data_IF_055376724952
#
_entry.id   IF_055376724952
#
_cell.length_a   1.000
_cell.length_b   1.000
_cell.length_c   1.000
_cell.angle_alpha   90.00
_cell.angle_beta   90.00
_cell.angle_gamma   90.00
#
_symmetry.space_group_name_H-M   'P 1'
#
loop_
_entity.id
_entity.type
_entity.pdbx_description
1 polymer ?
#
# COMPACT_ATOMS: atom_id res chain seq x y z
N UNK A 1 5.87 -10.83 40.40
CA UNK A 1 5.31 -9.62 39.86
C UNK A 1 6.87 -9.04 39.48
N UNK A 2 7.30 -8.97 38.54
CA UNK A 2 8.51 -8.00 38.08
C UNK A 2 8.42 -7.75 36.79
N UNK A 3 8.15 -6.27 36.88
CA UNK A 3 7.91 -5.03 35.44
C UNK A 3 9.02 -5.22 34.60
N UNK A 4 9.32 -5.47 33.63
CA UNK A 4 10.24 -5.50 32.80
C UNK A 4 9.99 -3.87 32.24
N UNK A 5 11.19 -3.05 32.09
CA UNK A 5 11.25 -1.94 31.34
C UNK A 5 10.62 -1.68 30.03
N UNK A 6 10.06 -0.88 29.13
CA UNK A 6 10.26 -0.62 28.23
C UNK A 6 11.14 0.05 27.13
N UNK A 7 12.63 -0.52 26.17
CA UNK A 7 13.32 -0.34 25.38
C UNK A 7 12.26 1.01 24.72
N UNK A 8 12.76 2.08 25.19
CA UNK A 8 13.05 3.39 24.15
C UNK A 8 14.18 3.59 23.07
N UNK A 9 13.48 3.44 21.74
CA UNK A 9 14.42 3.81 20.84
C UNK A 9 14.36 5.34 20.37
N UNK A 10 15.20 5.74 20.58
CA UNK A 10 15.30 7.41 20.22
C UNK A 10 16.08 7.02 19.25
N UNK A 11 15.35 7.58 18.03
CA UNK A 11 15.61 8.34 16.88
C UNK A 11 16.40 9.26 16.69
N UNK A 12 17.52 9.24 15.82
CA UNK A 12 18.22 10.67 15.95
C UNK A 12 18.11 11.63 14.78
N UNK A 13 17.76 12.60 15.21
CA UNK A 13 17.77 13.96 14.07
C UNK A 13 18.40 13.82 13.53
N UNK A 14 19.18 14.12 12.54
CA UNK A 14 20.45 14.57 11.99
C UNK A 14 19.81 16.25 11.30
N UNK A 15 20.59 17.04 12.09
CA UNK A 15 20.15 18.52 11.72
C UNK A 15 21.02 18.87 10.88
N UNK A 16 20.65 19.65 9.36
CA UNK A 16 21.79 20.06 8.43
C UNK A 16 21.52 21.69 8.86
N UNK A 17 22.89 22.07 8.90
CA UNK A 17 23.04 23.62 9.20
C UNK A 17 22.92 24.13 7.83
N UNK A 18 22.50 25.17 7.39
CA UNK A 18 22.59 25.99 5.81
C UNK A 18 23.61 27.13 6.55
N UNK A 19 24.45 27.31 5.70
CA UNK A 19 25.37 28.29 6.05
C UNK A 19 24.90 29.66 4.91
N UNK A 20 24.15 30.63 5.49
CA UNK A 20 23.61 32.09 5.01
C UNK A 20 25.02 32.71 4.30
N UNK A 21 25.44 33.11 3.09
CA UNK A 21 26.39 33.83 2.32
C UNK A 21 25.42 35.00 1.78
N UNK A 22 26.16 36.42 2.50
CA UNK A 22 25.01 37.41 1.82
C UNK A 22 26.50 38.30 0.73
N UNK A 23 25.88 38.19 -0.35
CA UNK A 23 26.84 39.51 -0.66
C UNK A 23 25.89 39.86 -1.98
N UNK A 24 25.31 41.75 -1.70
CA UNK A 24 24.48 42.46 -2.48
C UNK A 24 25.60 42.81 -3.55
N UNK A 25 24.49 42.70 -4.80
CA UNK A 25 24.71 43.36 -6.42
C UNK A 25 23.57 43.78 -6.82
N UNK A 26 23.67 44.76 -7.21
CA UNK A 26 22.54 45.57 -7.85
C UNK A 26 22.09 44.96 -9.15
N UNK A 27 20.86 44.64 -9.12
CA UNK A 27 20.00 44.15 -10.27
C UNK A 27 20.10 45.17 -11.65
N UNK A 28 20.28 44.72 -12.71
CA UNK A 28 19.63 45.32 -14.17
C UNK A 28 18.20 44.91 -14.12
N UNK A 29 17.20 45.87 -14.98
CA UNK A 29 15.82 45.51 -14.96
C UNK A 29 15.81 44.61 -15.77
N UNK A 30 14.48 43.77 -16.04
CA UNK A 30 13.34 43.35 -16.65
C UNK A 30 13.87 42.94 -17.63
N UNK A 31 14.17 41.37 -17.93
CA UNK A 31 13.27 40.37 -19.15
C UNK A 31 12.61 39.57 -19.00
N UNK A 32 11.00 39.80 -19.38
CA UNK A 32 9.99 39.00 -18.68
C UNK A 32 11.01 37.29 -19.53
N UNK A 33 10.69 36.25 -17.95
CA UNK A 33 11.51 35.18 -18.54
C UNK A 33 10.20 34.27 -19.42
N UNK A 34 10.80 33.57 -20.76
CA UNK A 34 9.73 32.68 -21.39
C UNK A 34 8.78 31.87 -20.50
N UNK A 35 7.69 31.82 -20.58
CA UNK A 35 6.50 30.98 -20.36
C UNK A 35 6.74 29.82 -20.04
N UNK A 36 6.96 29.07 -19.09
CA UNK A 36 6.95 27.67 -18.92
C UNK A 36 6.60 26.95 -19.66
N UNK A 37 6.95 26.12 -20.87
CA UNK A 37 6.20 24.42 -21.18
C UNK A 37 4.73 23.99 -20.84
N UNK A 38 3.72 24.46 -20.80
CA UNK A 38 2.70 23.62 -20.53
C UNK A 38 3.24 22.05 -19.60
N UNK A 39 3.20 22.25 -18.84
CA UNK A 39 3.07 20.64 -17.94
C UNK A 39 2.38 19.52 -18.68
N UNK A 40 3.38 18.86 -19.62
CA UNK A 40 2.67 17.39 -20.29
C UNK A 40 1.38 16.96 -19.82
N UNK A 41 0.14 16.84 -19.99
CA UNK A 41 -1.01 16.08 -18.98
C UNK A 41 -0.32 14.36 -19.14
N UNK A 42 -0.16 13.89 -17.38
CA UNK A 42 0.16 12.54 -16.88
C UNK A 42 -0.92 11.90 -18.11
N UNK A 43 -0.06 10.31 -18.45
CA UNK A 43 -1.24 9.93 -19.30
C UNK A 43 -2.31 9.18 -18.44
N UNK A 44 -3.85 8.87 -18.97
CA UNK A 44 -4.95 8.36 -17.97
C UNK A 44 -4.72 7.12 -17.61
N UNK A 45 -4.84 6.68 -16.00
CA UNK A 45 -4.82 5.54 -15.70
C UNK A 45 -5.44 4.66 -16.32
N UNK A 46 -4.64 3.05 -16.30
CA UNK A 46 -5.28 1.78 -17.42
C UNK A 46 -6.53 1.44 -16.16
N UNK A 47 -7.48 2.39 -15.79
CA UNK A 47 -8.83 1.69 -14.89
C UNK A 47 -9.61 0.69 -16.09
N UNK A 48 -9.84 -0.45 -15.64
CA UNK A 48 -10.38 -1.48 -16.74
C UNK A 48 -12.07 -1.20 -16.36
N UNK A 49 -13.08 -1.15 -17.67
CA UNK A 49 -14.33 -0.83 -17.56
C UNK A 49 -15.05 -2.51 -16.94
N UNK A 50 -15.52 -2.03 -15.30
CA UNK A 50 -16.62 -3.92 -15.15
C UNK A 50 -17.33 -3.27 -13.97
N UNK A 51 -17.19 -4.53 -13.10
CA UNK A 51 -17.88 -4.43 -11.97
C UNK A 51 -17.47 -5.08 -10.58
N UNK A 52 -17.30 -4.54 -9.36
CA UNK A 52 -16.79 -5.58 -8.58
C UNK A 52 -17.68 -6.91 -7.93
N UNK A 53 -17.81 -7.80 -7.34
CA UNK A 53 -18.12 -8.62 -7.05
C UNK A 53 -19.46 -8.17 -5.95
N UNK A 54 -20.78 -7.93 -5.84
CA UNK A 54 -21.42 -7.46 -4.71
C UNK A 54 -21.75 -8.16 -4.02
N UNK A 55 -21.34 -9.97 -3.94
CA UNK A 55 -21.53 -10.52 -2.33
C UNK A 55 -19.94 -10.83 -1.72
N UNK A 56 -19.89 -10.79 -0.66
CA UNK A 56 -18.93 -11.31 0.03
C UNK A 56 -18.68 -12.50 0.01
N UNK A 57 -17.39 -12.94 -0.19
CA UNK A 57 -16.78 -14.19 0.16
C UNK A 57 -16.23 -15.08 1.75
N UNK A 58 -16.39 -16.08 1.96
CA UNK A 58 -15.73 -16.77 3.00
C UNK A 58 -13.92 -16.56 2.63
N UNK A 59 -13.19 -16.50 3.48
CA UNK A 59 -12.14 -16.26 3.37
C UNK A 59 -10.61 -17.56 3.26
N UNK A 60 -10.00 -17.78 2.67
CA UNK A 60 -8.99 -18.94 2.73
C UNK A 60 -7.69 -18.26 3.16
N UNK A 61 -7.32 -19.05 3.95
CA UNK A 61 -5.77 -18.58 4.15
C UNK A 61 -4.65 -19.86 3.57
N UNK A 62 -3.96 -19.10 3.25
CA UNK A 62 -2.18 -20.28 3.52
C UNK A 62 -0.84 -19.63 3.00
N UNK A 63 0.09 -20.24 3.19
CA UNK A 63 1.45 -19.70 2.99
C UNK A 63 2.14 -20.39 1.95
N UNK A 64 2.96 -19.74 1.43
CA UNK A 64 3.94 -19.81 0.49
C UNK A 64 5.55 -19.94 1.08
N UNK A 65 6.27 -21.13 1.17
CA UNK A 65 7.67 -20.66 1.31
C UNK A 65 8.55 -20.18 -0.33
N UNK A 66 8.97 -19.14 -0.09
CA UNK A 66 9.27 -18.59 -1.40
C UNK A 66 10.72 -18.10 -0.84
N UNK A 67 11.72 -18.38 -2.01
CA UNK A 67 13.28 -17.49 -1.35
C UNK A 67 13.74 -17.24 -2.76
N UNK A 68 13.91 -15.68 -2.60
CA UNK A 68 14.56 -15.06 -3.97
C UNK A 68 16.27 -15.33 -4.17
N UNK A 69 16.44 -15.65 -4.68
CA UNK A 69 18.05 -15.89 -5.31
C UNK A 69 19.05 -16.93 -4.38
N UNK A 70 17.43 -17.58 -3.52
CA UNK A 70 18.19 -18.75 -2.62
C UNK A 70 18.90 -18.57 -1.29
N UNK A 71 18.77 -17.24 -1.32
CA UNK A 71 19.48 -16.64 0.43
C UNK A 71 18.56 -16.07 0.75
N UNK A 72 17.53 -15.52 0.19
CA UNK A 72 16.25 -14.18 0.83
C UNK A 72 15.04 -14.61 1.06
N UNK A 73 14.92 -15.55 1.92
CA UNK A 73 13.58 -16.15 2.27
C UNK A 73 12.55 -15.02 2.69
N UNK A 74 11.44 -15.54 1.76
CA UNK A 74 10.17 -14.27 1.50
C UNK A 74 8.90 -15.42 1.72
N UNK A 75 8.50 -16.13 3.30
CA UNK A 75 7.58 -16.79 3.18
C UNK A 75 6.35 -15.79 2.95
N UNK A 76 5.17 -16.08 2.29
CA UNK A 76 4.49 -15.03 1.84
C UNK A 76 2.71 -15.56 2.78
N UNK A 77 2.41 -15.07 2.88
CA UNK A 77 0.60 -15.72 3.91
C UNK A 77 -0.49 -14.73 2.75
N UNK A 78 -1.21 -15.83 2.03
CA UNK A 78 -2.11 -15.56 0.93
C UNK A 78 -3.26 -15.60 1.61
N UNK A 79 -4.26 -14.62 1.50
CA UNK A 79 -5.65 -14.29 1.99
C UNK A 79 -6.59 -14.11 0.41
N UNK A 80 -7.52 -15.05 0.28
CA UNK A 80 -8.09 -15.27 -0.90
C UNK A 80 -9.71 -15.99 -0.85
N UNK A 81 -10.67 -15.03 -1.70
CA UNK A 81 -12.27 -15.57 -1.65
C UNK A 81 -11.77 -17.14 -1.88
N UNK A 82 -12.52 -17.22 -0.58
CA UNK A 82 -12.90 -18.90 -0.69
C UNK A 82 -14.41 -19.54 -0.84
N UNK A 83 -14.59 -20.54 -0.80
CA UNK A 83 -15.92 -21.14 -1.14
C UNK A 83 -16.99 -21.38 0.57
N UNK A 84 -17.85 -20.88 0.96
CA UNK A 84 -18.91 -21.28 2.38
C UNK A 84 -19.19 -20.06 2.70
N UNK A 85 -19.93 -19.95 3.71
CA UNK A 85 -20.71 -18.44 4.05
C UNK A 85 -19.92 -17.75 4.78
N UNK A 86 -20.03 -16.09 3.98
CA UNK A 86 -19.10 -14.98 4.37
C UNK A 86 -19.19 -14.70 5.71
N UNK A 87 -18.61 -13.88 6.44
CA UNK A 87 -18.26 -13.51 7.68
C UNK A 87 -17.42 -14.49 8.68
N UNK A 88 -16.95 -15.41 8.41
CA UNK A 88 -16.23 -16.59 9.52
C UNK A 88 -14.69 -15.95 9.38
N UNK A 89 -14.13 -16.64 10.53
CA UNK A 89 -12.31 -15.98 10.45
C UNK A 89 -11.81 -17.16 9.05
N UNK A 90 -10.62 -16.67 8.94
CA UNK A 90 -10.25 -16.99 7.56
C UNK A 90 -9.64 -18.47 8.12
N UNK A 91 -10.16 -19.58 7.02
CA UNK A 91 -9.87 -21.01 7.26
C UNK A 91 -8.72 -21.50 6.52
N UNK A 92 -8.05 -22.18 6.86
CA UNK A 92 -6.87 -22.64 6.46
C UNK A 92 -7.22 -23.74 5.16
N UNK A 93 -6.25 -23.14 3.92
CA UNK A 93 -6.58 -24.31 2.87
C UNK A 93 -7.79 -24.54 2.30
N UNK A 94 -8.80 -23.76 2.89
CA UNK A 94 -10.30 -23.86 2.03
C UNK A 94 -10.37 -23.26 0.78
N UNK A 95 -11.59 -24.10 0.11
CA UNK A 95 -11.45 -24.38 -1.33
C UNK A 95 -11.55 -22.43 -2.01
N UNK A 96 -10.52 -22.79 -3.26
CA UNK A 96 -10.83 -21.01 -4.01
C UNK A 96 -12.35 -21.06 -4.56
N UNK A 97 -13.02 -19.73 -3.89
CA UNK A 97 -14.28 -19.56 -4.59
C UNK A 97 -14.03 -19.47 -6.61
N UNK A 98 -14.91 -19.37 -7.22
CA UNK A 98 -15.34 -19.56 -8.77
C UNK A 98 -14.98 -17.98 -9.36
N UNK A 99 -14.43 -17.78 -9.98
CA UNK A 99 -13.81 -16.66 -10.31
C UNK A 99 -12.40 -15.91 -10.92
N UNK A 100 -12.10 -15.08 -11.18
CA UNK A 100 -11.03 -14.50 -11.51
C UNK A 100 -10.99 -13.47 -10.57
N UNK A 101 -9.77 -13.35 -10.09
CA UNK A 101 -10.00 -12.11 -8.88
C UNK A 101 -8.66 -11.15 -9.38
N UNK A 102 -8.31 -10.34 -8.77
CA UNK A 102 -7.01 -9.22 -8.48
C UNK A 102 -6.39 -9.28 -8.01
N UNK A 103 -4.91 -9.43 -7.85
CA UNK A 103 -4.19 -9.13 -6.62
C UNK A 103 -3.56 -8.08 -5.96
N UNK A 104 -3.39 -8.53 -5.01
CA UNK A 104 -2.99 -7.09 -3.82
C UNK A 104 -1.71 -7.36 -3.17
N UNK A 105 -0.98 -6.96 -3.23
CA UNK A 105 0.44 -7.07 -2.40
C UNK A 105 0.13 -6.40 -1.15
N UNK A 106 0.74 -6.86 -0.52
CA UNK A 106 0.72 -6.12 1.16
C UNK A 106 2.25 -6.39 1.63
N UNK A 107 2.57 -5.21 2.08
CA UNK A 107 3.91 -4.89 2.59
C UNK A 107 4.14 -4.50 3.94
N UNK A 108 4.01 -5.22 4.95
CA UNK A 108 4.08 -4.89 6.19
C UNK A 108 5.12 -4.05 7.01
N UNK A 109 5.19 -2.98 7.84
CA UNK A 109 5.84 -2.00 8.88
C UNK A 109 7.11 -2.85 9.71
N UNK A 110 7.82 -1.88 10.03
CA UNK A 110 9.50 -2.40 10.64
C UNK A 110 8.91 -3.22 12.04
N UNK A 111 9.62 -4.38 11.88
CA UNK A 111 9.28 -5.47 13.76
C UNK A 111 7.54 -5.82 13.55
N UNK A 112 7.05 -5.85 12.51
CA UNK A 112 5.86 -6.35 12.16
C UNK A 112 6.04 -7.78 11.33
N UNK A 113 4.54 -8.40 11.22
CA UNK A 113 4.34 -9.67 10.48
C UNK A 113 3.04 -9.28 9.31
N UNK A 114 2.94 -10.02 8.42
CA UNK A 114 1.86 -10.10 8.18
C UNK A 114 0.30 -10.13 8.66
N UNK A 115 0.33 -11.47 9.52
CA UNK A 115 -0.71 -11.69 10.56
C UNK A 115 -1.24 -10.44 11.28
N UNK A 116 -0.43 -9.82 11.67
CA UNK A 116 -0.88 -8.12 12.86
C UNK A 116 -1.71 -7.34 12.11
N UNK A 117 -1.85 -7.51 10.59
CA UNK A 117 -2.62 -6.93 9.58
C UNK A 117 -4.16 -7.68 9.39
N UNK A 118 -4.08 -8.84 9.75
CA UNK A 118 -5.17 -9.69 9.19
C UNK A 118 -6.36 -9.44 8.99
N UNK A 119 -7.14 -8.35 10.23
CA UNK A 119 -8.45 -7.92 10.01
C UNK A 119 -8.41 -7.07 8.78
N UNK A 120 -7.85 -6.38 8.74
CA UNK A 120 -7.67 -5.49 7.10
C UNK A 120 -7.85 -6.37 6.09
N UNK A 121 -6.39 -7.47 5.88
CA UNK A 121 -6.28 -7.76 5.05
C UNK A 121 -7.37 -9.18 4.69
N UNK A 122 -8.42 -9.48 5.65
CA UNK A 122 -9.46 -10.64 5.35
C UNK A 122 -10.72 -9.74 4.76
N UNK A 123 -11.00 -8.56 5.12
CA UNK A 123 -11.74 -7.81 4.77
C UNK A 123 -11.71 -7.78 2.85
N UNK A 124 -10.30 -7.22 2.55
CA UNK A 124 -10.13 -7.21 1.10
C UNK A 124 -10.24 -8.55 0.67
N UNK A 125 -9.37 -9.68 1.28
CA UNK A 125 -9.79 -10.77 0.20
C UNK A 125 -11.16 -11.70 0.33
N UNK A 126 -12.13 -10.85 1.42
CA UNK A 126 -13.55 -11.34 1.81
C UNK A 126 -14.28 -10.19 0.60
N UNK A 127 -14.18 -9.35 -0.05
CA UNK A 127 -14.51 -8.45 -0.99
C UNK A 127 -13.82 -8.96 -2.46
N UNK A 128 -13.30 -9.57 -2.52
CA UNK A 128 -13.38 -10.40 -3.97
C UNK A 128 -11.87 -10.08 -4.57
N UNK A 129 -10.66 -10.21 -3.66
CA UNK A 129 -8.97 -9.89 -3.47
C UNK A 129 -8.72 -11.35 -3.47
N UNK A 130 -6.94 -11.43 -4.10
CA UNK A 130 -6.04 -12.21 -3.83
C UNK A 130 -4.86 -11.56 -2.90
N UNK A 131 -5.13 -11.62 -1.58
CA UNK A 131 -3.93 -10.64 -0.66
C UNK A 131 -3.03 -11.15 -0.68
N UNK A 132 -1.88 -10.91 -1.11
CA UNK A 132 -0.22 -11.42 -0.55
C UNK A 132 0.41 -10.89 -0.31
N UNK A 133 1.20 -11.16 1.10
CA UNK A 133 1.73 -10.64 2.31
C UNK A 133 3.31 -11.44 2.88
N UNK A 134 4.36 -11.14 1.99
CA UNK A 134 5.98 -11.41 2.74
C UNK A 134 6.21 -10.99 3.66
N UNK A 135 6.67 -11.82 4.27
CA UNK A 135 7.56 -11.38 5.81
C UNK A 135 8.68 -11.51 4.98
N UNK A 136 9.25 -10.24 5.04
CA UNK A 136 10.45 -10.20 4.78
C UNK A 136 11.44 -9.98 5.72
N UNK A 137 12.95 -10.48 5.32
CA UNK A 137 13.94 -11.51 6.56
C UNK A 137 14.20 -9.86 7.60
N UNK A 138 14.71 -9.23 6.96
CA UNK A 138 15.27 -7.88 7.85
C UNK A 138 14.65 -6.79 8.77
N UNK A 139 13.39 -6.69 7.87
CA UNK A 139 12.52 -5.79 8.83
C UNK A 139 11.33 -6.66 9.43
N UNK A 140 10.92 -7.84 9.25
CA UNK A 140 10.19 -8.57 10.03
C UNK A 140 10.30 -8.79 11.35
N UNK A 141 9.00 -9.23 11.69
CA UNK A 141 9.36 -9.98 13.55
C UNK A 141 10.19 -10.79 13.38
N UNK A 142 11.34 -10.74 14.61
CA UNK A 142 12.29 -11.86 14.73
C UNK A 142 13.83 -12.09 13.27
N UNK A 143 13.53 -10.88 12.60
CA UNK A 143 14.38 -10.55 11.52
C UNK A 143 15.53 -9.52 12.65
N UNK A 144 16.94 -8.70 12.33
CA UNK A 144 17.98 -7.97 12.49
C UNK A 144 17.38 -6.46 13.15
N UNK A 145 16.24 -6.39 12.19
CA UNK A 145 15.50 -5.07 12.38
C UNK A 145 16.60 -3.95 11.55
N UNK A 146 17.05 -4.23 10.37
CA UNK A 146 17.97 -3.75 9.54
C UNK A 146 16.80 -2.48 9.02
N UNK A 147 16.08 -1.16 8.99
CA UNK A 147 15.24 -0.39 8.63
C UNK A 147 15.39 -0.08 6.77
N UNK A 148 17.29 -0.52 6.24
CA UNK A 148 17.78 0.18 5.41
C UNK A 148 17.10 -0.95 4.40
N UNK A 149 16.69 -1.92 4.68
CA UNK A 149 16.64 -3.51 3.99
C UNK A 149 15.37 -3.10 3.04
N UNK A 150 14.56 -1.71 3.38
CA UNK A 150 13.32 -1.29 2.54
C UNK A 150 13.75 -1.06 1.01
N UNK A 151 15.36 -0.49 0.80
CA UNK A 151 15.50 -0.45 -0.62
C UNK A 151 15.71 -1.53 -1.58
N UNK A 152 15.70 -2.93 -0.37
CA UNK A 152 15.82 -3.90 -0.91
C UNK A 152 14.30 -4.96 -1.45
N UNK A 153 13.01 -4.14 -0.93
CA UNK A 153 12.13 -4.62 -0.50
C UNK A 153 11.10 -4.36 -2.50
N UNK A 154 11.02 -3.28 -3.05
CA UNK A 154 10.24 -3.44 -4.25
C UNK A 154 10.79 -4.59 -5.37
N UNK A 155 12.23 -4.91 -4.94
CA UNK A 155 12.81 -6.51 -5.93
C UNK A 155 12.10 -7.22 -5.27
N UNK A 156 11.62 -7.77 -3.94
CA UNK A 156 11.39 -8.71 -2.94
C UNK A 156 10.00 -8.86 -3.67
N UNK A 157 9.21 -7.93 -3.54
CA UNK A 157 7.60 -7.96 -3.93
C UNK A 157 7.46 -7.64 -5.19
N UNK A 158 8.18 -7.38 -6.11
CA UNK A 158 8.77 -7.90 -7.73
C UNK A 158 8.14 -9.20 -7.85
N UNK A 159 9.15 -10.12 -7.50
CA UNK A 159 9.86 -11.26 -7.25
C UNK A 159 8.41 -12.11 -6.94
N UNK A 160 7.92 -11.65 -5.60
CA UNK A 160 6.44 -12.27 -4.72
C UNK A 160 5.43 -12.45 -5.90
N UNK A 161 5.02 -11.14 -6.70
CA UNK A 161 4.21 -10.97 -7.57
C UNK A 161 4.10 -12.06 -8.92
N UNK A 162 5.26 -12.16 -9.38
CA UNK A 162 5.82 -13.25 -10.17
C UNK A 162 5.34 -14.20 -10.03
N UNK A 163 5.76 -14.89 -8.50
CA UNK A 163 5.97 -16.58 -7.97
C UNK A 163 4.09 -16.43 -7.80
N UNK A 164 3.60 -15.78 -7.26
CA UNK A 164 1.54 -15.54 -7.02
C UNK A 164 1.44 -15.61 -8.48
N UNK A 165 1.69 -14.69 -9.42
CA UNK A 165 0.75 -15.23 -10.62
C UNK A 165 1.04 -16.73 -11.23
N UNK A 166 1.97 -16.96 -10.72
CA UNK A 166 2.11 -18.69 -11.71
C UNK A 166 1.70 -19.51 -11.34
N UNK A 167 0.58 -19.41 -10.08
CA UNK A 167 -0.07 -19.75 -9.24
C UNK A 167 -1.13 -20.52 -10.21
N UNK A 168 -1.53 -19.64 -11.38
CA UNK A 168 -2.76 -19.38 -12.45
C UNK A 168 -2.79 -20.63 -13.11
N UNK A 169 -1.06 -20.71 -13.76
CA UNK A 169 -0.81 -21.45 -14.97
C UNK A 169 -0.93 -23.49 -13.93
N UNK A 170 -0.21 -23.38 -12.60
CA UNK A 170 -0.03 -24.31 -11.66
C UNK A 170 -0.89 -25.32 -11.30
N UNK A 171 -0.78 -26.96 -11.98
CA UNK A 171 -1.55 -27.60 -11.79
C UNK A 171 -1.70 -28.27 -10.42
N UNK A 172 -3.02 -28.40 -10.36
CA UNK A 172 -3.23 -28.77 -8.60
C UNK A 172 -3.33 -27.70 -7.72
N UNK A 173 -3.12 -26.47 -7.64
CA UNK A 173 -3.10 -25.50 -7.04
C UNK A 173 -4.63 -25.27 -7.18
N UNK A 174 -4.77 -24.46 -5.70
CA UNK A 174 -5.81 -23.99 -5.28
C UNK A 174 -6.38 -22.69 -6.12
N UNK A 175 -5.41 -22.17 -6.68
CA UNK A 175 -5.79 -21.11 -7.22
C UNK A 175 -5.54 -20.74 -8.94
N UNK A 176 -5.07 -22.15 -9.48
CA UNK A 176 -5.12 -22.30 -10.83
C UNK A 176 -6.57 -21.44 -11.29
N UNK A 177 -6.52 -20.72 -12.75
CA UNK A 177 -7.40 -19.87 -13.38
C UNK A 177 -8.55 -19.08 -12.52
N UNK A 178 -7.87 -18.41 -11.40
CA UNK A 178 -8.37 -17.80 -10.22
C UNK A 178 -7.84 -16.18 -9.97
N UNK A 179 -6.60 -16.03 -10.56
CA UNK A 179 -5.79 -14.92 -10.57
C UNK A 179 -5.64 -14.23 -11.63
N UNK A 180 -6.35 -13.06 -11.38
CA UNK A 180 -6.18 -12.00 -12.86
C UNK A 180 -4.76 -11.36 -12.64
N UNK A 181 -3.89 -11.60 -13.53
CA UNK A 181 -2.60 -10.91 -13.89
C UNK A 181 -2.36 -9.48 -14.63
N UNK A 182 -3.73 -9.09 -15.30
CA UNK A 182 -3.69 -8.02 -15.15
C UNK A 182 -4.49 -6.47 -14.86
N UNK A 183 -4.55 -7.08 -13.33
CA UNK A 183 -5.15 -6.22 -12.62
C UNK A 183 -4.30 -6.48 -11.09
N UNK A 184 -3.24 -5.65 -10.75
CA UNK A 184 -2.30 -5.67 -9.32
C UNK A 184 -2.53 -4.61 -9.16
N UNK A 185 -2.47 -4.29 -7.32
CA UNK A 185 -2.00 -3.16 -6.93
C UNK A 185 -1.04 -3.62 -5.55
N UNK A 186 -0.18 -2.56 -5.28
CA UNK A 186 0.93 -2.36 -4.16
C UNK A 186 0.32 -1.65 -3.20
N UNK A 187 0.44 -2.55 -1.97
CA UNK A 187 0.54 -1.63 -0.34
C UNK A 187 1.12 -1.62 0.43
N UNK A 188 1.31 -0.66 1.29
CA UNK A 188 2.28 -1.13 2.49
C UNK A 188 1.93 -0.10 3.81
N UNK A 189 2.48 -0.79 4.57
CA UNK A 189 2.37 0.09 5.98
C UNK A 189 3.59 0.74 6.69
N UNK A 190 3.89 1.88 6.61
CA UNK A 190 5.26 2.26 7.41
C UNK A 190 6.10 1.79 6.33
N UNK A 191 7.40 1.31 7.21
CA UNK A 191 8.40 0.53 6.17
C UNK A 191 7.86 0.51 5.23
N UNK A 192 6.63 -0.73 4.99
CA UNK A 192 6.15 -1.34 3.70
C UNK A 192 5.82 0.01 2.90
N UNK A 193 5.05 0.59 3.68
CA UNK A 193 4.42 2.04 2.71
C UNK A 193 5.75 2.94 1.70
N UNK A 194 7.33 2.88 2.24
CA UNK A 194 8.12 3.06 1.48
C UNK A 194 8.59 2.47 0.44
N UNK A 195 8.24 0.86 0.62
CA UNK A 195 8.48 -0.42 -0.62
C UNK A 195 7.91 -0.10 -1.25
N UNK A 196 6.44 0.21 -0.71
CA UNK A 196 5.50 0.33 -1.65
C UNK A 196 5.51 1.85 -3.07
N UNK A 197 5.83 2.99 -2.02
CA UNK A 197 6.40 4.00 -3.31
C UNK A 197 7.61 3.40 -3.59
N UNK A 198 8.49 2.59 -3.38
CA UNK A 198 9.65 2.12 -4.10
C UNK A 198 9.04 1.65 -5.49
N UNK A 199 8.29 0.75 -5.16
CA UNK A 199 7.43 0.41 -6.65
C UNK A 199 6.95 0.87 -7.63
N UNK A 200 6.62 1.99 -7.55
CA UNK A 200 5.89 3.13 -8.13
C UNK A 200 7.14 4.53 -8.68
N UNK A 201 8.20 4.11 -7.77
CA UNK A 201 9.74 4.92 -7.84
C UNK A 201 10.84 4.32 -8.72
N UNK A 202 12.36 4.27 -8.13
CA UNK A 202 13.35 3.75 -8.45
C UNK A 202 13.23 2.33 -8.60
N UNK A 203 12.17 1.56 -7.63
CA UNK A 203 11.99 0.34 -8.16
C UNK A 203 10.92 -0.35 -9.18
N UNK A 204 9.88 0.18 -10.02
CA UNK A 204 9.22 0.63 -10.37
C UNK A 204 8.84 -0.91 -11.24
N UNK A 205 7.67 -1.37 -10.94
CA UNK A 205 7.29 -2.29 -11.55
C UNK A 205 5.62 -2.05 -13.00
N UNK A 206 5.65 -2.25 -13.53
CA UNK A 206 5.05 -1.83 -15.11
C UNK A 206 3.68 -2.83 -14.67
N UNK A 207 3.52 -3.75 -13.91
CA UNK A 207 2.32 -4.87 -13.63
C UNK A 207 0.94 -4.43 -12.87
N UNK A 208 1.97 -3.19 -11.79
CA UNK A 208 0.86 -2.07 -10.94
C UNK A 208 0.10 -1.33 -11.41
N UNK A 209 -0.96 -1.24 -11.16
CA UNK A 209 -2.03 -0.73 -11.59
C UNK A 209 -2.76 0.48 -10.51
N UNK A 210 -2.24 0.15 -9.23
CA UNK A 210 -3.18 1.08 -8.42
C UNK A 210 -1.95 0.67 -6.87
N UNK A 211 -1.88 2.26 -6.23
CA UNK A 211 -0.99 1.83 -5.04
C UNK A 211 -2.08 2.87 -3.33
N UNK A 212 -1.62 1.84 -2.46
CA UNK A 212 -2.32 2.38 -1.42
C UNK A 212 -1.20 2.61 -0.28
N UNK A 213 -1.05 3.11 0.03
CA UNK A 213 0.05 3.99 1.19
C UNK A 213 -0.19 4.26 2.37
N UNK A 214 -0.38 3.51 3.30
CA UNK A 214 -0.43 4.02 4.82
C UNK A 214 0.61 4.39 5.84
N UNK A 215 0.33 5.79 6.46
CA UNK A 215 1.80 6.29 6.75
C UNK A 215 3.14 5.91 6.63
N UNK A 216 3.21 5.86 5.12
CA UNK A 216 4.61 6.07 4.65
C UNK A 216 5.39 7.01 4.01
N UNK A 217 6.87 6.91 4.01
CA UNK A 217 7.36 8.07 3.75
C UNK A 217 8.55 7.63 2.14
N UNK A 218 8.89 8.36 1.47
CA UNK A 218 9.60 8.20 0.37
C UNK A 218 11.07 7.92 0.70
N UNK A 219 11.67 7.68 2.22
CA UNK A 219 12.56 7.46 2.48
C UNK A 219 13.86 6.38 1.51
N UNK A 220 14.98 7.22 1.00
CA UNK A 220 15.45 6.36 0.07
C UNK A 220 15.27 5.89 -1.04
N UNK A 221 13.49 6.32 -1.23
CA UNK A 221 13.17 5.51 -2.98
C UNK A 221 13.13 6.86 -3.67
N UNK A 222 12.60 7.77 -3.24
CA UNK A 222 12.74 9.17 -3.98
C UNK A 222 10.92 9.12 -4.37
N UNK A 223 11.40 10.36 -5.13
CA UNK A 223 9.61 11.05 -5.54
C UNK A 223 9.47 10.84 -7.06
N UNK A 224 10.40 10.29 -7.75
CA UNK A 224 10.51 10.29 -9.01
C UNK A 224 9.17 9.06 -9.78
N UNK A 225 8.13 9.63 -9.29
CA UNK A 225 7.38 9.03 -10.18
C UNK A 225 7.21 8.50 -11.63
N UNK A 226 7.17 7.60 -12.31
CA UNK A 226 7.48 7.43 -14.09
C UNK A 226 6.21 6.31 -14.39
N UNK A 227 6.08 6.13 -15.65
CA UNK A 227 5.55 5.03 -16.12
C UNK A 227 4.50 5.23 -16.25
N UNK A 228 3.33 4.23 -16.45
CA UNK A 228 1.91 4.42 -16.71
C UNK A 228 1.21 5.01 -15.91
N UNK A 229 0.20 5.60 -15.92
CA UNK A 229 -0.51 6.15 -14.36
C UNK A 229 -1.03 5.37 -13.38
N UNK A 230 -0.75 5.46 -12.48
CA UNK A 230 -1.68 4.11 -11.39
C UNK A 230 -1.98 5.34 -10.34
N UNK A 231 -3.63 5.44 -9.84
CA UNK A 231 -3.98 5.44 -9.44
C UNK A 231 -3.10 5.31 -7.27
N UNK A 232 -3.56 6.53 -6.79
CA UNK A 232 -3.23 6.23 -5.77
C UNK A 232 -3.80 6.74 -4.18
N UNK A 233 -3.78 5.87 -3.34
CA UNK A 233 -4.51 6.37 -1.71
C UNK A 233 -3.75 6.30 -1.17
N UNK A 234 -3.47 7.11 -0.50
CA UNK A 234 -2.84 7.56 0.63
C UNK A 234 -3.89 7.50 2.09
N UNK A 235 -3.11 6.91 3.61
CA UNK A 235 -4.06 7.08 4.67
C UNK A 235 -2.84 7.14 5.31
N UNK A 236 -3.57 8.30 6.57
CA UNK A 236 -2.10 8.67 7.44
C UNK A 236 -2.97 9.34 8.54
N UNK A 237 -2.13 9.16 9.66
CA UNK A 237 -2.75 9.77 11.08
C UNK A 237 -2.23 11.08 11.16
N UNK A 238 -2.90 12.08 11.68
CA UNK A 238 -2.26 13.40 11.73
C UNK A 238 -1.67 13.37 12.71
N UNK A 239 -1.82 13.00 13.67
CA UNK A 239 -1.05 12.76 15.30
C UNK A 239 -0.01 11.64 15.45
N UNK A 240 0.35 11.11 14.03
CA UNK A 240 1.55 10.10 13.77
C UNK A 240 3.16 10.86 14.59
N UNK A 241 3.55 10.34 15.26
CA UNK A 241 4.73 10.38 15.83
C UNK A 241 6.33 9.92 15.20
N UNK A 242 5.61 8.67 14.41
CA UNK A 242 6.62 7.63 13.92
C UNK A 242 7.55 8.40 12.68
N UNK A 243 6.21 8.25 11.85
CA UNK A 243 5.93 9.16 10.80
C UNK A 243 5.09 10.16 10.78
N UNK A 244 6.02 11.63 10.73
CA UNK A 244 4.94 12.55 10.71
C UNK A 244 4.30 12.77 9.15
N UNK A 245 3.11 13.34 9.56
CA UNK A 245 2.39 13.31 8.55
C UNK A 245 2.29 14.64 7.43
N UNK A 246 3.68 15.27 7.62
CA UNK A 246 4.44 16.09 6.69
C UNK A 246 4.70 15.24 5.97
N UNK A 247 5.60 14.28 6.11
CA UNK A 247 6.56 13.50 4.89
C UNK A 247 5.15 12.76 4.06
N UNK A 248 4.32 12.20 4.72
CA UNK A 248 3.62 11.20 3.69
C UNK A 248 2.93 12.54 2.99
N UNK A 249 2.54 13.46 3.38
CA UNK A 249 1.83 14.82 2.39
C UNK A 249 2.63 14.94 1.59
N UNK A 250 4.09 15.18 1.69
CA UNK A 250 5.23 15.52 0.60
C UNK A 250 5.18 14.58 -0.65
N UNK A 251 4.88 13.23 -0.43
CA UNK A 251 5.22 12.32 -1.35
C UNK A 251 3.90 12.45 -2.08
N UNK A 252 2.73 12.18 -1.23
CA UNK A 252 1.40 12.39 -1.78
C UNK A 252 1.29 13.59 -2.77
N UNK A 253 2.12 14.50 -2.43
CA UNK A 253 2.20 15.87 -3.46
C UNK A 253 2.68 15.54 -4.65
N UNK A 254 3.85 14.75 -4.45
CA UNK A 254 4.81 14.69 -5.80
C UNK A 254 4.48 13.82 -6.60
N UNK A 255 3.14 12.55 -6.17
CA UNK A 255 2.68 11.75 -7.07
C UNK A 255 2.03 12.64 -7.90
N UNK A 256 1.67 12.44 -9.32
CA UNK A 256 1.60 13.58 -10.66
C UNK A 256 0.16 12.73 -11.26
N UNK A 257 -0.41 11.68 -10.72
CA UNK A 257 -1.40 10.37 -10.92
C UNK A 257 -2.88 10.93 -10.26
N UNK A 258 -3.70 10.64 -10.54
CA UNK A 258 -5.06 10.28 -9.51
C UNK A 258 -4.69 10.04 -8.83
N UNK A 259 -5.14 10.87 -7.30
CA UNK A 259 -4.44 10.59 -5.91
C UNK A 259 -5.59 11.42 -4.97
N UNK A 260 -5.66 10.16 -4.18
CA UNK A 260 -6.53 10.54 -2.82
C UNK A 260 -5.76 11.02 -1.49
N UNK A 261 -6.14 11.68 -0.22
CA UNK A 261 -5.71 11.51 1.19
C UNK A 261 -6.74 11.31 1.86
N UNK A 262 -7.16 9.81 2.65
CA UNK A 262 -7.40 9.90 3.77
C UNK A 262 -6.62 10.08 5.05
N UNK A 263 -7.15 11.30 5.40
CA UNK A 263 -6.19 11.82 6.96
C UNK A 263 -7.62 11.02 8.04
N UNK A 264 -6.13 10.69 9.27
CA UNK A 264 -7.57 10.56 10.64
C UNK A 264 -6.82 11.90 11.18
N UNK A 265 -7.76 12.67 11.76
CA UNK A 265 -7.05 14.01 12.79
C UNK A 265 -6.40 13.17 14.02
N UNK A 266 -7.17 12.56 14.89
CA UNK A 266 -6.95 11.72 15.85
C UNK A 266 -5.93 10.55 15.63
N UNK A 267 -5.20 10.14 14.34
CA UNK A 267 -5.16 8.76 13.76
C UNK A 267 -3.54 8.58 14.53
N UNK A 268 -3.08 7.86 15.18
CA UNK A 268 -1.33 7.70 15.20
C UNK A 268 -0.71 6.48 13.82
N UNK A 269 0.49 6.19 14.50
CA UNK A 269 1.03 5.80 13.13
C UNK A 269 0.73 4.40 12.69
N UNK A 270 -0.61 3.35 13.58
CA UNK A 270 -1.03 1.92 13.23
C UNK A 270 -2.52 1.63 13.25
N UNK A 271 -2.48 2.49 14.57
CA UNK A 271 -4.08 1.74 15.54
C UNK A 271 -5.17 1.72 14.56
N UNK A 272 -5.11 2.46 13.48
CA UNK A 272 -6.37 2.57 12.48
C UNK A 272 -6.28 1.25 11.64
N UNK A 273 -5.35 0.40 11.39
CA UNK A 273 -4.72 -1.01 10.88
C UNK A 273 -5.07 -1.49 11.37
N UNK A 274 -4.68 -1.78 13.03
CA UNK A 274 -4.17 -2.72 13.53
C UNK A 274 -5.20 -3.26 14.49
N UNK A 275 -5.94 -2.27 15.06
CA UNK A 275 -6.73 -2.33 16.82
C UNK A 275 -8.23 -2.33 15.70
N UNK A 276 -9.12 -3.21 16.05
CA UNK A 276 -10.92 -2.97 15.43
C UNK A 276 -11.41 -1.67 16.18
N UNK A 277 -12.02 -0.78 15.34
CA UNK A 277 -12.66 0.01 15.62
C UNK A 277 -13.58 0.78 14.34
N UNK A 278 -14.19 2.40 14.65
CA UNK A 278 -14.69 2.65 13.67
C UNK A 278 -13.64 3.57 12.41
N UNK A 279 -12.24 4.06 13.27
CA UNK A 279 -11.13 4.42 12.39
C UNK A 279 -10.88 3.49 11.59
N UNK A 280 -10.54 1.71 11.58
CA UNK A 280 -10.26 0.26 11.22
C UNK A 280 -11.35 0.44 10.07
N UNK A 281 -12.62 0.02 10.50
CA UNK A 281 -13.90 0.22 9.20
C UNK A 281 -13.72 1.04 8.48
N UNK A 282 -13.53 2.80 8.32
CA UNK A 282 -13.13 3.81 7.63
C UNK A 282 -12.26 3.32 6.42
N UNK A 283 -11.09 3.10 7.32
CA UNK A 283 -9.55 2.90 6.51
C UNK A 283 -10.26 1.72 5.31
N UNK A 284 -10.89 0.48 5.80
CA UNK A 284 -11.28 -0.77 5.39
C UNK A 284 -12.72 -0.65 4.17
N UNK A 285 -13.31 0.41 4.22
CA UNK A 285 -14.29 0.65 3.26
C UNK A 285 -13.76 1.68 2.24
N UNK A 286 -13.25 2.48 2.84
CA UNK A 286 -12.33 3.37 1.54
C UNK A 286 -11.35 2.70 0.66
N UNK A 287 -10.76 1.62 1.31
CA UNK A 287 -9.64 0.62 0.48
C UNK A 287 -10.58 0.04 -0.01
N UNK A 288 -11.45 -0.58 0.41
CA UNK A 288 -12.31 -1.56 -0.58
C UNK A 288 -12.95 -0.65 -1.88
N UNK A 289 -13.61 0.19 -1.41
CA UNK A 289 -14.09 0.92 -2.86
C UNK A 289 -12.83 1.81 -3.51
N UNK A 290 -11.82 1.81 -3.11
CA UNK A 290 -10.74 2.30 -3.85
C UNK A 290 -10.11 1.05 -4.67
N UNK A 291 -10.24 -0.22 -4.25
CA UNK A 291 -9.47 -0.94 -4.93
C UNK A 291 -10.51 -1.77 -6.05
N UNK A 292 -11.86 -1.63 -6.02
CA UNK A 292 -13.08 -1.78 -6.56
C UNK A 292 -12.51 -1.12 -7.87
N UNK A 293 -12.90 0.32 -7.54
CA UNK A 293 -12.63 1.25 -8.71
C UNK A 293 -11.64 0.85 -9.73
N UNK A 294 -10.10 0.48 -9.29
CA UNK A 294 -9.11 0.56 -9.73
C UNK A 294 -8.58 -0.43 -10.20
N UNK A 295 -9.10 -2.00 -9.85
CA UNK A 295 -9.09 -3.17 -10.43
C UNK A 295 -9.78 -3.75 -10.93
N UNK A 296 -11.40 -3.63 -10.45
CA UNK A 296 -12.53 -3.86 -11.38
C UNK A 296 -13.12 -3.23 -12.21
N UNK A 297 -12.61 -1.89 -12.14
CA UNK A 297 -13.13 -0.70 -12.84
C UNK A 297 -14.33 -0.49 -12.71
N UNK A 298 -15.21 -0.18 -10.95
CA UNK A 298 -16.79 -0.60 -10.75
C UNK A 298 -16.94 1.09 -10.51
N UNK A 299 -17.15 1.84 -11.19
CA UNK A 299 -17.39 3.20 -11.33
C UNK A 299 -18.53 3.46 -9.90
N UNK A 300 -19.13 2.83 -9.51
CA UNK A 300 -20.31 2.69 -8.33
C UNK A 300 -19.38 2.69 -7.18
N UNK A 301 -18.20 2.05 -7.53
CA UNK A 301 -17.13 2.35 -6.06
C UNK A 301 -16.68 3.23 -5.85
N UNK A 302 -15.92 3.78 -7.06
CA UNK A 302 -15.35 4.98 -6.75
C UNK A 302 -16.27 5.85 -6.90
N UNK A 303 -17.70 6.23 -6.65
CA UNK A 303 -18.61 7.42 -6.56
C UNK A 303 -18.68 7.04 -4.98
N UNK A 304 -19.07 6.04 -4.35
CA UNK A 304 -19.39 5.29 -2.72
C UNK A 304 -18.28 6.10 -2.38
N UNK A 305 -16.88 6.12 -2.25
CA UNK A 305 -15.87 6.41 -1.96
C UNK A 305 -15.41 7.69 -0.99
N UNK A 306 -15.95 8.87 -1.30
CA UNK A 306 -15.76 9.82 -0.26
C UNK A 306 -16.90 9.77 0.37
N UNK A 307 -18.03 9.15 0.66
CA UNK A 307 -19.09 9.00 1.78
C UNK A 307 -18.78 8.03 2.50
N UNK A 308 -17.63 7.03 2.06
CA UNK A 308 -16.77 5.68 2.86
C UNK A 308 -15.99 6.57 3.40
N UNK A 309 -15.23 6.94 2.82
CA UNK A 309 -13.58 7.79 3.56
C UNK A 309 -14.24 8.68 4.55
N UNK A 310 -15.51 9.46 4.77
CA UNK A 310 -15.70 10.31 6.03
C UNK A 310 -16.83 10.22 6.93
N UNK A 311 -17.63 8.68 7.01
CA UNK A 311 -18.27 8.40 7.36
C UNK A 311 -18.02 8.45 9.19
N UNK A 312 -19.23 9.31 9.77
CA UNK A 312 -18.73 9.11 11.08
C UNK A 312 -17.57 10.51 11.80
N UNK A 313 -17.42 11.22 10.51
CA UNK A 313 -16.47 12.04 11.08
C UNK A 313 -14.80 11.75 11.75
N UNK A 314 -14.40 10.71 11.43
CA UNK A 314 -13.54 10.09 11.86
C UNK A 314 -12.25 10.47 10.98
N UNK A 315 -12.59 10.69 9.85
CA UNK A 315 -11.28 11.35 8.67
C UNK A 315 -11.57 12.31 7.85
N UNK A 316 -11.18 12.70 7.44
CA UNK A 316 -11.15 13.53 5.68
C UNK A 316 -10.80 13.02 5.14
N UNK A 317 -11.18 13.74 3.42
CA UNK A 317 -10.46 13.08 2.20
C UNK A 317 -10.11 14.31 1.60
N UNK A 318 -8.54 14.24 0.94
CA UNK A 318 -8.69 15.46 -0.41
C UNK A 318 -8.38 14.58 -1.35
N UNK A 319 -9.54 14.78 -2.41
CA UNK A 319 -9.85 13.90 -3.50
C UNK A 319 -9.44 14.14 -4.42
N UNK A 320 -8.35 14.20 -5.47
CA UNK A 320 -7.89 13.83 -6.61
C UNK A 320 -8.26 12.90 -7.68
N UNK A 321 -8.98 11.99 -7.16
CA UNK A 321 -8.89 10.33 -8.13
C UNK A 321 -9.79 11.03 -9.67
#
# INVERSE_FOLDING_TARGET
>A
MRRRPAALVTAAALLSTGLAGCSGGSAPAGRAAPDAPPKASAPAPRVPAGHAPTESFAVGVRQLKLNRDGDRPLPVTLWYPARGAAGGAPERSAPAASGRFPVVLFSHGLGARPEDYQVLLTRWAAAGFVVAAPKFPHTGAGGDGNPLDVLNQPADVSYVLTQVLALDGKAGDPLRGRLDPERVAATGHSAGGVTTIGLFTAGRDERLDAGIVFAGTALGVGTAFAGAAAPQLFVHGEADEVVGYAAGKAVYDAVPWPKAMLSLPDGDHGRALLADGKALRVVADTTVEFLRWTLYGDAAAKKRLPADATRGGVATLDDHL
#
